data_IF_460629510725
#
_entry.id   IF_460629510725
#
_cell.length_a   1.000
_cell.length_b   1.000
_cell.length_c   1.000
_cell.angle_alpha   90.00
_cell.angle_beta   90.00
_cell.angle_gamma   90.00
#
_symmetry.space_group_name_H-M   'P 1'
#
loop_
_entity.id
_entity.type
_entity.pdbx_description
1 polymer ?
#
# COMPACT_ATOMS: atom_id res chain seq x y z
N UNK A 1 -7.59 -64.88 33.63
CA UNK A 1 -7.78 -63.70 33.83
C UNK A 1 -6.60 -62.97 32.88
N UNK A 2 -6.57 -62.40 31.79
CA UNK A 2 -5.65 -61.34 31.32
C UNK A 2 -6.86 -60.96 30.84
N UNK A 3 -6.87 -59.29 31.19
CA UNK A 3 -7.11 -58.18 30.14
C UNK A 3 -6.44 -57.55 29.59
N UNK A 4 -6.45 -57.76 28.25
CA UNK A 4 -6.19 -57.04 26.93
C UNK A 4 -6.94 -55.77 26.83
N UNK A 5 -6.22 -54.53 27.47
CA UNK A 5 -6.03 -53.20 27.15
C UNK A 5 -5.97 -52.88 25.72
N UNK A 6 -6.78 -52.61 24.72
CA UNK A 6 -6.35 -51.80 23.73
C UNK A 6 -5.96 -50.30 24.07
N UNK A 7 -4.63 -50.43 23.65
CA UNK A 7 -4.02 -49.00 23.76
C UNK A 7 -4.29 -48.31 22.12
N UNK A 8 -5.45 -47.47 22.29
CA UNK A 8 -5.86 -46.54 21.14
C UNK A 8 -5.73 -45.27 21.60
N UNK A 9 -4.62 -44.51 21.53
CA UNK A 9 -4.51 -43.07 21.59
C UNK A 9 -3.04 -42.98 21.35
N UNK A 10 -2.35 -42.92 19.97
CA UNK A 10 -1.18 -42.26 19.51
C UNK A 10 -0.76 -41.32 18.45
N UNK A 11 -2.16 -41.65 17.36
CA UNK A 11 -2.33 -40.85 16.49
C UNK A 11 -2.92 -39.42 16.64
N UNK A 12 -3.96 -39.62 17.64
CA UNK A 12 -4.34 -37.72 17.79
C UNK A 12 -3.60 -37.04 18.15
N UNK A 13 -2.72 -37.50 19.22
CA UNK A 13 -1.94 -36.66 20.19
C UNK A 13 -0.71 -36.54 19.59
N UNK A 14 -0.15 -36.90 18.16
CA UNK A 14 0.90 -36.43 17.10
C UNK A 14 0.65 -35.76 16.34
N UNK A 15 -0.81 -36.01 15.94
CA UNK A 15 -1.63 -34.54 14.63
C UNK A 15 -1.51 -33.32 16.00
N UNK A 16 -1.81 -33.21 16.99
CA UNK A 16 -2.10 -32.44 17.77
C UNK A 16 -0.64 -31.40 17.99
N UNK A 17 0.75 -32.56 18.40
CA UNK A 17 1.62 -31.89 18.67
C UNK A 17 2.61 -31.26 17.19
N UNK A 18 1.89 -31.70 16.15
CA UNK A 18 2.71 -31.07 14.98
C UNK A 18 1.90 -30.16 14.26
N UNK A 19 0.39 -29.71 14.81
CA UNK A 19 -0.14 -28.39 14.57
C UNK A 19 0.04 -27.82 15.50
N UNK A 20 0.82 -27.86 16.57
CA UNK A 20 1.19 -26.91 17.79
C UNK A 20 2.50 -26.03 17.34
N UNK A 21 3.31 -26.81 16.84
CA UNK A 21 4.68 -26.53 16.18
C UNK A 21 4.63 -25.85 14.81
N UNK A 22 3.80 -25.96 14.17
CA UNK A 22 3.32 -24.90 13.34
C UNK A 22 2.99 -23.84 13.45
N UNK A 23 2.22 -24.05 14.30
CA UNK A 23 1.40 -22.45 14.68
C UNK A 23 2.71 -21.65 15.61
N UNK A 24 3.59 -22.04 16.27
CA UNK A 24 4.47 -21.03 16.80
C UNK A 24 6.02 -20.76 16.12
N UNK A 25 6.03 -21.36 14.88
CA UNK A 25 7.12 -20.80 13.71
C UNK A 25 6.82 -19.90 12.79
N UNK A 26 5.44 -19.37 12.72
CA UNK A 26 4.66 -18.12 12.49
C UNK A 26 5.49 -17.24 13.17
N UNK A 27 6.50 -16.78 13.54
CA UNK A 27 7.28 -16.15 13.87
C UNK A 27 6.97 -14.86 13.05
N UNK A 28 5.88 -13.76 13.21
CA UNK A 28 5.69 -13.11 11.70
C UNK A 28 7.03 -12.40 11.55
N UNK A 29 7.22 -12.54 10.40
CA UNK A 29 8.13 -11.87 9.70
C UNK A 29 7.95 -10.65 9.48
N UNK A 30 8.27 -9.41 9.98
CA UNK A 30 8.07 -8.09 9.95
C UNK A 30 8.28 -7.76 8.92
N UNK A 31 7.95 -7.72 7.35
CA UNK A 31 8.38 -7.53 6.25
C UNK A 31 8.59 -6.17 6.27
N UNK A 32 9.84 -5.47 6.52
CA UNK A 32 9.96 -4.05 6.77
C UNK A 32 10.17 -4.25 5.30
N UNK A 33 8.99 -3.02 5.06
CA UNK A 33 8.64 -2.14 4.36
C UNK A 33 9.81 -1.38 3.59
N UNK A 34 10.45 -1.57 2.34
CA UNK A 34 11.44 -0.74 1.67
C UNK A 34 10.96 0.04 0.79
N UNK A 35 10.45 1.05 0.94
CA UNK A 35 10.25 1.69 -0.34
C UNK A 35 11.18 2.19 -1.03
N UNK A 36 10.68 2.85 -2.53
CA UNK A 36 11.72 2.97 -3.77
C UNK A 36 12.87 3.98 -3.29
N UNK A 37 14.29 3.91 -3.29
CA UNK A 37 15.30 4.79 -2.83
C UNK A 37 15.52 5.33 -4.10
N UNK A 38 15.55 6.72 -4.89
CA UNK A 38 15.91 7.34 -5.35
C UNK A 38 17.82 7.56 -5.52
N UNK A 39 17.76 6.81 -6.27
CA UNK A 39 19.49 7.73 -6.62
C UNK A 39 19.48 8.99 -7.11
N UNK A 40 20.99 9.65 -7.07
CA UNK A 40 21.67 11.05 -6.74
C UNK A 40 20.70 11.09 -8.29
N UNK A 41 20.23 12.31 -8.93
CA UNK A 41 19.78 12.59 -9.81
C UNK A 41 18.80 11.71 -10.85
N UNK A 42 18.10 10.98 -9.99
CA UNK A 42 17.08 10.22 -10.39
C UNK A 42 15.76 11.16 -10.59
N UNK A 43 14.93 10.87 -11.93
CA UNK A 43 13.86 11.64 -12.47
C UNK A 43 12.50 10.85 -12.22
N UNK A 44 11.86 10.77 -12.14
CA UNK A 44 10.46 10.13 -12.22
C UNK A 44 10.11 10.00 -13.68
N UNK A 45 10.10 9.16 -13.88
CA UNK A 45 9.03 8.09 -15.25
C UNK A 45 7.84 8.97 -15.55
N UNK A 46 7.45 9.07 -16.69
CA UNK A 46 6.02 9.64 -17.54
C UNK A 46 5.84 8.54 -18.36
N UNK A 47 4.62 7.83 -17.82
CA UNK A 47 3.71 7.06 -19.00
C UNK A 47 2.46 7.66 -19.33
N UNK A 48 2.08 7.28 -20.64
CA UNK A 48 0.62 7.46 -20.63
C UNK A 48 -0.02 6.05 -20.36
N UNK A 49 -1.46 7.07 -20.07
CA UNK A 49 -2.77 6.02 -18.83
C UNK A 49 -2.72 4.58 -20.39
N UNK A 50 -2.70 4.84 -21.30
CA UNK A 50 -2.85 3.45 -22.38
C UNK A 50 -1.56 2.27 -21.92
N UNK A 51 -1.09 2.59 -21.20
CA UNK A 51 0.21 1.49 -21.12
C UNK A 51 -0.20 -0.03 -20.20
N UNK A 52 -0.08 -0.67 -21.25
CA UNK A 52 -0.17 -2.01 -21.21
C UNK A 52 -0.03 -2.76 -19.15
N UNK A 53 -1.16 -2.72 -18.21
CA UNK A 53 -0.70 -3.51 -17.38
C UNK A 53 0.00 -4.32 -16.98
N UNK A 54 0.29 -4.98 -17.83
CA UNK A 54 2.00 -6.20 -17.31
C UNK A 54 2.86 -5.39 -17.46
N UNK A 55 3.23 -5.17 -18.31
CA UNK A 55 4.45 -3.73 -18.64
C UNK A 55 4.44 -3.14 -17.23
N UNK A 56 3.08 -2.45 -17.03
CA UNK A 56 3.16 -0.91 -15.89
C UNK A 56 3.65 -2.29 -14.11
N UNK A 57 3.16 -3.15 -14.05
CA UNK A 57 3.38 -4.01 -13.54
C UNK A 57 4.87 -4.57 -13.14
N UNK A 58 5.62 -5.02 -14.30
CA UNK A 58 6.93 -5.37 -14.18
C UNK A 58 8.00 -4.51 -13.86
N UNK A 59 7.20 -3.21 -14.68
CA UNK A 59 8.98 -1.78 -14.64
C UNK A 59 8.40 -1.21 -13.24
N UNK A 60 7.42 -1.24 -12.50
CA UNK A 60 7.00 0.34 -11.75
C UNK A 60 6.55 -0.43 -10.65
N UNK A 61 5.24 -1.37 -10.26
CA UNK A 61 4.71 -2.01 -9.11
C UNK A 61 5.68 -2.88 -8.60
N UNK A 62 6.37 -4.13 -8.97
CA UNK A 62 7.11 -4.75 -8.52
C UNK A 62 8.02 -4.39 -8.06
N UNK A 63 8.96 -3.46 -8.47
CA UNK A 63 10.22 -2.81 -8.39
C UNK A 63 9.62 -1.17 -7.02
N UNK A 64 8.39 -1.36 -6.58
CA UNK A 64 8.07 0.11 -6.18
C UNK A 64 8.50 1.21 -6.76
N UNK A 65 8.53 1.39 -7.29
CA UNK A 65 9.21 2.66 -8.68
C UNK A 65 8.14 3.70 -8.42
N UNK A 66 7.63 4.90 -8.17
CA UNK A 66 7.07 5.54 -8.54
C UNK A 66 7.10 6.21 -10.12
N UNK A 67 6.22 6.40 -10.59
CA UNK A 67 5.84 6.96 -11.94
C UNK A 67 4.66 7.84 -12.36
N UNK A 68 5.10 9.11 -13.12
CA UNK A 68 3.54 9.82 -13.57
C UNK A 68 2.73 9.32 -14.25
N UNK A 69 1.95 9.13 -14.20
CA UNK A 69 0.84 8.87 -15.41
C UNK A 69 -0.55 10.31 -16.45
N UNK A 70 0.35 10.28 -17.12
CA UNK A 70 0.04 10.92 -17.90
C UNK A 70 -1.51 11.00 -18.74
N UNK A 71 -2.04 11.58 -18.76
CA UNK A 71 -3.86 11.71 -19.50
C UNK A 71 -4.57 10.59 -18.73
N UNK A 72 -4.54 10.21 -17.18
CA UNK A 72 -5.49 9.23 -16.71
C UNK A 72 -6.70 10.21 -16.33
N UNK A 73 -6.68 11.40 -16.41
CA UNK A 73 -8.27 12.14 -17.01
C UNK A 73 -8.81 11.41 -18.09
N UNK A 74 -9.86 10.54 -17.94
CA UNK A 74 -11.25 10.91 -18.71
C UNK A 74 -11.72 12.19 -19.01
N UNK A 75 -11.58 13.00 -19.92
CA UNK A 75 -12.05 14.01 -20.45
C UNK A 75 -13.40 14.73 -19.68
N UNK A 76 -13.80 13.79 -19.06
CA UNK A 76 -15.11 14.15 -18.04
C UNK A 76 -14.69 15.00 -17.03
N UNK A 77 -13.82 14.88 -16.31
CA UNK A 77 -13.23 15.69 -15.04
C UNK A 77 -12.85 17.29 -15.15
N UNK A 78 -12.59 17.43 -16.17
CA UNK A 78 -12.08 18.79 -16.39
C UNK A 78 -12.88 19.41 -16.90
N UNK A 79 -14.33 19.03 -17.09
CA UNK A 79 -15.45 20.07 -18.05
C UNK A 79 -15.36 20.69 -16.47
N UNK A 80 -15.27 21.17 -15.39
CA UNK A 80 -15.30 21.57 -14.24
C UNK A 80 -14.45 22.19 -14.03
N UNK A 81 -14.04 23.63 -14.22
CA UNK A 81 -13.22 24.87 -14.17
C UNK A 81 -12.87 24.91 -12.45
N UNK A 82 -12.28 24.09 -11.80
CA UNK A 82 -11.84 23.50 -10.25
C UNK A 82 -10.56 25.14 -9.87
N UNK A 83 -11.49 26.31 -10.12
CA UNK A 83 -10.92 27.65 -9.72
C UNK A 83 -11.08 28.17 -8.10
N UNK A 84 -10.69 29.04 -7.93
CA UNK A 84 -10.93 29.96 -6.34
C UNK A 84 -12.20 29.95 -6.79
N UNK A 85 -13.05 30.91 -7.30
CA UNK A 85 -14.16 31.83 -7.53
C UNK A 85 -15.27 30.57 -7.49
N UNK A 86 -14.96 29.81 -8.05
CA UNK A 86 -15.86 28.03 -8.31
C UNK A 86 -16.12 27.48 -6.67
N UNK A 87 -14.85 27.48 -6.35
CA UNK A 87 -14.91 26.39 -4.93
C UNK A 87 -15.34 27.76 -3.72
N UNK A 88 -15.29 28.50 -3.70
CA UNK A 88 -15.74 29.78 -2.43
C UNK A 88 -16.72 29.90 -2.77
N UNK A 89 -17.55 29.62 -4.37
CA UNK A 89 -19.06 29.71 -4.50
C UNK A 89 -19.75 28.53 -4.09
N UNK A 90 -19.15 26.86 -4.18
CA UNK A 90 -19.45 25.74 -3.84
C UNK A 90 -19.62 24.99 -3.18
N UNK A 91 -18.74 25.45 -2.24
CA UNK A 91 -18.23 24.62 -0.79
C UNK A 91 -17.03 25.84 0.22
N UNK A 92 -17.53 27.14 -0.14
CA UNK A 92 -16.92 28.13 0.91
C UNK A 92 -17.19 28.28 2.26
N UNK A 93 -18.83 27.66 2.52
CA UNK A 93 -19.46 27.17 3.99
C UNK A 93 -18.56 25.78 4.29
N UNK A 94 -18.37 24.79 3.69
CA UNK A 94 -17.98 23.47 4.13
C UNK A 94 -16.95 23.57 5.20
N UNK A 95 -16.95 22.34 6.05
CA UNK A 95 -16.09 22.20 7.24
C UNK A 95 -15.00 21.34 6.55
N UNK A 96 -13.86 22.11 6.72
CA UNK A 96 -12.78 21.14 6.31
C UNK A 96 -11.50 20.72 7.15
N UNK A 97 -11.02 19.78 7.22
CA UNK A 97 -9.63 19.49 8.29
C UNK A 97 -8.70 20.34 7.22
N UNK A 98 -7.84 21.20 8.05
CA UNK A 98 -6.64 21.95 7.57
C UNK A 98 -5.20 21.38 8.61
N UNK A 99 -4.44 20.86 7.91
CA UNK A 99 -3.26 20.80 8.19
C UNK A 99 -2.27 21.43 8.76
N UNK A 100 -2.37 21.52 10.34
CA UNK A 100 -1.87 22.40 11.10
C UNK A 100 0.05 21.96 10.88
N UNK A 101 0.60 22.88 10.34
CA UNK A 101 2.12 22.91 10.28
C UNK A 101 2.62 23.76 11.58
N UNK A 102 3.75 23.30 12.04
CA UNK A 102 4.00 24.42 12.93
C UNK A 102 5.13 25.06 12.31
N UNK A 103 5.02 26.68 12.92
CA UNK A 103 5.28 27.57 11.79
C UNK A 103 7.19 27.80 11.78
N UNK A 104 7.89 26.83 12.53
CA UNK A 104 9.01 26.61 12.72
C UNK A 104 9.61 25.72 10.71
N UNK A 105 8.80 25.39 10.09
CA UNK A 105 9.40 24.78 8.73
C UNK A 105 8.87 26.19 7.55
N UNK A 106 9.20 27.27 7.76
CA UNK A 106 9.16 28.31 7.13
C UNK A 106 9.79 27.79 5.93
N UNK A 107 9.67 27.23 4.36
CA UNK A 107 10.59 27.37 3.73
C UNK A 107 10.68 28.62 3.03
N UNK A 108 11.66 28.86 3.42
CA UNK A 108 12.78 30.49 2.58
C UNK A 108 12.24 30.19 1.01
N UNK A 109 11.33 30.25 0.68
CA UNK A 109 11.47 30.34 -0.75
C UNK A 109 11.71 31.91 -1.32
N UNK A 110 12.97 32.50 -1.18
CA UNK A 110 13.75 33.26 -2.28
C UNK A 110 13.36 33.32 -3.29
#
# INVERSE_FOLDING_TARGET
MINQKRNHSSKFDQLNNQKNQRNNQKSKIKIKYQGFIPKKDWKIDTVESDICPQLFFEKYVKQRQPVLINNSKNNQMTQFSWNKDYMSKKAGNTEVFIEKRDAEYECNIY
#
